data_IF_611304014234
#
_entry.id   IF_611304014234
#
_cell.length_a   1.000
_cell.length_b   1.000
_cell.length_c   1.000
_cell.angle_alpha   90.00
_cell.angle_beta   90.00
_cell.angle_gamma   90.00
#
_symmetry.space_group_name_H-M   'P 1'
#
loop_
_entity.id
_entity.type
_entity.pdbx_description
1 polymer ?
#
# COMPACT_ATOMS: atom_id res chain seq x y z
N UNK A 1 34.56 -3.80 0.83
CA UNK A 1 35.39 -4.25 -0.30
C UNK A 1 33.28 -4.43 -1.00
N UNK A 2 33.46 -3.37 -2.22
CA UNK A 2 32.08 -3.44 -2.67
C UNK A 2 31.69 -4.65 -3.51
N UNK A 3 31.50 -5.44 -3.48
CA UNK A 3 30.48 -6.28 -4.19
C UNK A 3 29.98 -5.97 -5.25
N UNK A 4 29.96 -5.49 -6.71
CA UNK A 4 29.57 -4.96 -7.53
C UNK A 4 28.92 -6.90 -8.21
N UNK A 5 27.63 -7.07 -7.82
CA UNK A 5 26.61 -7.72 -8.37
C UNK A 5 26.77 -7.69 -10.20
N UNK A 6 27.35 -8.55 -10.96
CA UNK A 6 27.50 -8.13 -12.61
C UNK A 6 25.34 -8.18 -12.89
N UNK A 7 24.92 -7.19 -13.17
CA UNK A 7 23.75 -7.32 -13.42
C UNK A 7 24.04 -7.33 -14.82
N UNK A 8 24.22 -8.61 -15.58
CA UNK A 8 23.80 -9.07 -17.03
C UNK A 8 22.87 -8.67 -17.37
N UNK A 9 22.79 -7.43 -18.49
CA UNK A 9 21.48 -6.72 -19.25
C UNK A 9 20.76 -7.48 -19.59
N UNK A 10 21.26 -9.04 -20.17
CA UNK A 10 20.08 -9.94 -20.60
C UNK A 10 18.97 -10.66 -19.75
N UNK A 11 18.88 -10.07 -17.76
CA UNK A 11 18.23 -10.40 -16.87
C UNK A 11 17.38 -9.21 -16.49
N UNK A 12 17.46 -8.14 -17.31
CA UNK A 12 16.74 -7.23 -17.13
C UNK A 12 15.82 -6.63 -18.40
N UNK A 13 14.66 -6.95 -18.05
CA UNK A 13 13.51 -6.39 -19.06
C UNK A 13 12.63 -5.05 -18.55
N UNK A 14 12.76 -3.93 -19.22
CA UNK A 14 11.19 -2.94 -19.19
C UNK A 14 10.61 -3.33 -19.54
N UNK A 15 9.27 -3.39 -18.47
CA UNK A 15 8.10 -4.06 -18.76
C UNK A 15 7.10 -2.85 -18.62
N UNK A 16 7.48 -1.82 -17.94
CA UNK A 16 6.48 -0.55 -18.00
C UNK A 16 7.41 0.52 -18.17
N UNK A 17 7.29 2.16 -18.48
CA UNK A 17 7.88 3.12 -18.33
C UNK A 17 6.81 4.66 -17.36
N UNK A 18 6.98 4.36 -15.73
CA UNK A 18 6.13 5.54 -15.44
C UNK A 18 6.60 6.88 -15.45
N UNK A 19 6.08 8.16 -14.88
CA UNK A 19 6.44 8.93 -15.21
C UNK A 19 7.80 9.64 -13.95
N UNK A 20 7.79 8.36 -12.60
CA UNK A 20 8.54 8.59 -11.86
C UNK A 20 9.52 7.57 -11.60
N UNK A 21 9.46 6.50 -12.92
CA UNK A 21 10.54 6.05 -12.78
C UNK A 21 10.45 4.88 -14.14
N UNK A 22 10.81 3.48 -14.05
CA UNK A 22 11.03 2.27 -14.72
C UNK A 22 10.69 0.72 -14.07
N UNK A 23 9.84 0.36 -14.58
CA UNK A 23 9.41 -1.28 -13.65
C UNK A 23 10.40 -1.59 -14.62
N UNK A 24 11.34 -3.13 -13.95
CA UNK A 24 11.89 -3.58 -14.64
C UNK A 24 11.31 -4.81 -13.92
N UNK A 25 11.37 -6.00 -14.62
CA UNK A 25 11.87 -7.26 -14.32
C UNK A 25 12.85 -8.41 -14.68
N UNK A 26 13.13 -8.95 -13.58
CA UNK A 26 15.02 -9.68 -13.09
C UNK A 26 13.88 -11.25 -14.13
N UNK A 27 14.73 -11.62 -15.23
CA UNK A 27 14.46 -13.08 -15.66
C UNK A 27 15.31 -13.73 -15.15
N UNK A 28 14.71 -14.81 -14.97
CA UNK A 28 15.16 -16.34 -14.63
C UNK A 28 15.87 -16.27 -12.95
N UNK A 29 15.08 -15.42 -12.40
CA UNK A 29 14.53 -16.12 -11.04
C UNK A 29 13.18 -16.67 -10.81
N UNK A 30 13.20 -17.29 -9.99
CA UNK A 30 12.12 -18.51 -9.54
C UNK A 30 10.72 -18.09 -9.47
N UNK A 31 10.64 -16.86 -9.30
CA UNK A 31 9.09 -15.83 -9.27
C UNK A 31 9.15 -14.65 -9.80
N UNK A 32 10.14 -14.61 -11.01
CA UNK A 32 9.97 -13.20 -11.78
C UNK A 32 9.88 -11.89 -11.36
N UNK A 33 10.67 -11.77 -10.08
CA UNK A 33 10.70 -10.66 -9.23
C UNK A 33 10.75 -9.51 -10.30
N UNK A 34 9.77 -8.14 -9.99
CA UNK A 34 9.74 -6.96 -10.87
C UNK A 34 10.45 -6.05 -9.71
N UNK A 35 11.07 -4.78 -9.95
CA UNK A 35 11.39 -3.83 -9.46
C UNK A 35 11.97 -2.42 -9.89
N UNK A 36 11.81 -1.70 -8.97
CA UNK A 36 10.92 0.14 -9.24
C UNK A 36 12.23 0.86 -8.43
N UNK A 37 12.64 2.11 -9.13
CA UNK A 37 13.38 3.23 -7.95
C UNK A 37 12.73 4.08 -7.70
N UNK A 38 12.05 4.69 -7.23
CA UNK A 38 12.08 6.57 -7.27
C UNK A 38 11.90 6.98 -6.07
N UNK A 39 11.05 8.08 -5.88
CA UNK A 39 10.45 9.02 -4.78
C UNK A 39 9.11 8.50 -4.19
N UNK A 40 9.10 8.35 -3.36
CA UNK A 40 7.47 7.39 -2.53
C UNK A 40 6.82 8.17 -2.03
N UNK A 41 5.68 8.52 -1.76
CA UNK A 41 4.85 9.43 -0.57
C UNK A 41 4.00 8.40 0.48
N UNK A 42 3.88 8.83 1.13
CA UNK A 42 3.05 7.84 2.47
C UNK A 42 1.87 7.55 1.89
N UNK A 43 1.65 6.67 2.25
CA UNK A 43 0.49 6.05 2.41
C UNK A 43 -0.27 6.10 3.44
N UNK A 44 -1.32 6.32 4.02
CA UNK A 44 -2.65 6.45 5.20
C UNK A 44 -3.66 5.32 4.98
N UNK A 45 -3.88 5.06 3.96
CA UNK A 45 -4.86 3.92 3.87
C UNK A 45 -5.29 2.63 4.85
N UNK A 46 -6.25 2.45 5.19
CA UNK A 46 -6.56 1.53 6.39
C UNK A 46 -6.59 1.61 7.90
N UNK A 47 -5.38 2.97 8.10
CA UNK A 47 -5.49 3.77 9.34
C UNK A 47 -6.47 4.16 9.93
N UNK A 48 -7.30 3.45 10.97
CA UNK A 48 -8.58 4.27 11.87
C UNK A 48 -8.63 5.40 11.72
N UNK A 49 -7.90 6.56 11.38
CA UNK A 49 -7.47 7.83 11.92
C UNK A 49 -7.42 8.53 10.36
N UNK A 50 -6.95 7.47 9.25
CA UNK A 50 -6.75 8.47 7.81
C UNK A 50 -7.87 9.47 7.60
N UNK A 51 -9.06 9.51 7.64
CA UNK A 51 -9.74 10.01 7.33
C UNK A 51 -10.64 10.98 8.02
N UNK A 52 -10.61 12.36 7.88
CA UNK A 52 -12.22 12.65 8.29
C UNK A 52 -12.49 14.09 8.36
N UNK A 53 -13.94 14.64 8.30
CA UNK A 53 -14.40 15.88 7.66
C UNK A 53 -14.21 16.81 8.97
N UNK A 54 -13.22 17.79 8.75
CA UNK A 54 -12.85 18.43 9.55
C UNK A 54 -13.75 19.53 9.49
N UNK A 55 -14.42 19.87 8.33
CA UNK A 55 -15.65 20.97 8.35
C UNK A 55 -17.00 20.60 8.88
N UNK A 56 -17.46 18.91 9.02
CA UNK A 56 -17.79 18.85 10.27
C UNK A 56 -17.65 18.82 11.91
N UNK A 57 -16.24 17.99 11.91
CA UNK A 57 -16.17 17.66 13.19
C UNK A 57 -14.20 18.56 13.45
N UNK A 58 -14.44 19.82 14.11
CA UNK A 58 -13.43 20.59 13.76
C UNK A 58 -12.41 19.84 14.70
N UNK A 59 -12.41 19.31 16.05
CA UNK A 59 -11.63 18.81 16.80
C UNK A 59 -10.91 17.58 16.39
N UNK A 60 -11.26 17.21 15.12
CA UNK A 60 -10.13 15.63 14.37
C UNK A 60 -9.37 15.87 14.32
N UNK A 61 -8.24 15.02 14.11
CA UNK A 61 -7.05 15.65 13.64
C UNK A 61 -6.57 14.13 12.55
N UNK A 62 -7.20 14.17 11.34
CA UNK A 62 -7.10 12.76 10.47
C UNK A 62 -5.30 13.19 9.98
N UNK A 63 -5.14 12.17 9.82
CA UNK A 63 -3.56 11.50 9.22
C UNK A 63 -3.53 12.22 7.91
N UNK A 64 -4.27 12.09 7.09
CA UNK A 64 -4.72 12.45 5.47
C UNK A 64 -5.30 13.17 5.09
N UNK A 65 -5.97 14.14 3.79
CA UNK A 65 -6.65 14.97 3.71
C UNK A 65 -8.14 13.89 2.94
N UNK A 66 -9.11 13.97 3.72
CA UNK A 66 -10.30 13.54 2.52
C UNK A 66 -10.10 13.72 1.45
N UNK A 67 -9.42 14.53 0.57
CA UNK A 67 -9.28 14.68 -0.68
C UNK A 67 -9.03 13.09 -1.45
N UNK A 68 -7.88 12.77 -0.51
CA UNK A 68 -7.20 12.11 -1.01
C UNK A 68 -8.21 10.35 -0.92
N UNK A 69 -9.05 10.18 -0.51
CA UNK A 69 -9.71 9.65 -0.53
C UNK A 69 -11.18 9.29 -1.48
N UNK A 70 -11.59 10.48 -2.11
CA UNK A 70 -12.34 10.99 -3.04
C UNK A 70 -13.03 11.93 -2.73
N UNK A 71 -13.87 12.43 -2.92
CA UNK A 71 -15.02 13.34 -3.12
C UNK A 71 -16.53 12.85 -3.78
N UNK A 72 -17.51 13.99 -2.83
CA UNK A 72 -18.87 13.65 -2.86
C UNK A 72 -19.68 13.04 -4.48
N UNK A 73 -19.91 11.80 -4.27
CA UNK A 73 -20.59 11.17 -5.68
C UNK A 73 -19.23 10.46 -6.00
N UNK A 74 -18.37 10.54 -5.32
CA UNK A 74 -17.11 9.30 -5.79
C UNK A 74 -16.03 9.08 -4.69
N UNK A 75 -16.18 8.39 -4.60
CA UNK A 75 -15.20 7.79 -2.97
C UNK A 75 -14.30 6.51 -3.46
N UNK A 76 -13.35 6.46 -3.42
CA UNK A 76 -12.44 5.24 -3.36
C UNK A 76 -11.10 4.30 -2.79
N UNK A 77 -11.14 5.70 -1.64
CA UNK A 77 -10.36 5.30 -0.55
C UNK A 77 -11.20 5.22 0.83
N UNK A 78 -12.58 5.10 0.84
CA UNK A 78 -13.26 4.87 2.00
C UNK A 78 -14.18 4.02 1.66
N UNK A 79 -15.11 3.21 2.86
CA UNK A 79 -16.13 2.50 2.94
C UNK A 79 -17.19 3.51 2.66
N UNK A 80 -18.23 3.20 2.08
CA UNK A 80 -19.53 3.73 1.98
C UNK A 80 -20.65 2.94 2.07
N UNK A 81 -21.90 3.64 2.69
CA UNK A 81 -23.46 2.66 2.58
C UNK A 81 -23.54 1.82 2.04
N UNK A 82 -23.54 1.89 0.63
CA UNK A 82 -23.94 1.17 -0.53
C UNK A 82 -23.18 0.66 -1.29
N UNK A 83 -21.48 0.61 -0.57
CA UNK A 83 -20.74 -0.32 -1.39
C UNK A 83 -20.10 0.25 -2.15
N UNK A 84 -20.81 1.49 -2.84
CA UNK A 84 -20.68 2.01 -4.14
C UNK A 84 -19.92 3.56 -4.10
N UNK A 85 -18.87 3.68 -5.02
CA UNK A 85 -18.48 5.26 -4.79
C UNK A 85 -19.31 6.14 -4.82
N UNK A 86 -20.39 6.01 -5.18
CA UNK A 86 -21.59 7.10 -4.98
C UNK A 86 -22.10 7.18 -3.84
N UNK A 87 -22.09 6.28 -2.86
CA UNK A 87 -22.67 6.14 -1.64
C UNK A 87 -22.42 7.47 -0.61
N UNK A 88 -22.68 7.35 0.35
CA UNK A 88 -22.45 8.21 1.48
C UNK A 88 -21.08 7.16 2.44
N UNK A 89 -20.32 7.99 3.08
CA UNK A 89 -18.75 6.93 3.51
C UNK A 89 -19.09 6.90 5.06
N UNK A 90 -19.38 5.81 5.74
CA UNK A 90 -19.63 5.54 7.12
C UNK A 90 -18.50 6.30 7.93
N UNK A 91 -19.21 6.93 8.90
CA UNK A 91 -18.34 7.70 9.56
C UNK A 91 -18.42 6.31 11.35
N UNK A 92 -17.27 5.87 11.80
CA UNK A 92 -16.88 4.96 12.44
C UNK A 92 -17.93 6.01 13.89
N UNK A 93 -18.51 4.90 14.95
CA UNK A 93 -19.24 5.53 15.69
C UNK A 93 -18.16 6.07 17.80
N UNK A 94 -17.01 5.28 17.32
CA UNK A 94 -16.37 5.58 18.88
C UNK A 94 -16.61 4.38 19.72
N UNK A 95 -17.01 3.42 19.15
CA UNK A 95 -17.71 2.18 19.94
C UNK A 95 -17.06 0.81 19.79
N UNK A 96 -16.17 0.39 20.75
CA UNK A 96 -15.30 -0.84 20.09
C UNK A 96 -14.50 -0.75 19.35
N UNK A 97 -13.63 -2.51 19.55
CA UNK A 97 -12.72 -2.43 18.41
C UNK A 97 -13.27 -2.00 16.69
N UNK A 98 -14.47 -2.51 16.43
CA UNK A 98 -14.38 -2.66 14.98
C UNK A 98 -14.49 -1.05 14.78
N UNK A 99 -14.80 -0.27 15.37
CA UNK A 99 -15.11 1.06 15.17
C UNK A 99 -14.68 2.04 16.09
N UNK A 100 -13.24 2.18 16.54
CA UNK A 100 -12.66 2.65 17.92
C UNK A 100 -12.54 4.69 17.52
N UNK A 101 -12.49 5.34 16.95
CA UNK A 101 -12.63 6.22 16.43
C UNK A 101 -13.89 7.05 15.91
N UNK A 102 -14.31 7.99 16.43
CA UNK A 102 -15.88 8.42 16.61
C UNK A 102 -15.63 9.84 15.53
N UNK A 103 -16.80 10.18 14.63
CA UNK A 103 -16.25 10.85 13.51
C UNK A 103 -15.31 10.41 12.68
N UNK A 104 -14.26 9.48 12.65
CA UNK A 104 -13.15 9.47 11.89
C UNK A 104 -13.77 8.41 10.31
N UNK A 105 -13.92 8.44 9.35
CA UNK A 105 -14.20 7.38 8.30
C UNK A 105 -13.28 6.16 8.34
N UNK A 106 -14.28 5.29 7.77
CA UNK A 106 -13.38 3.93 7.64
C UNK A 106 -12.89 3.68 6.36
N UNK A 107 -11.49 3.95 6.63
CA UNK A 107 -10.57 3.78 5.13
C UNK A 107 -10.00 2.59 4.84
N UNK A 108 -10.04 2.08 3.62
CA UNK A 108 -10.31 1.44 3.05
C UNK A 108 -9.13 1.06 1.92
N UNK A 109 -9.00 -0.35 2.08
CA UNK A 109 -7.61 -1.03 1.29
C UNK A 109 -7.83 -2.24 0.52
N UNK A 110 -7.28 -2.39 -0.46
CA UNK A 110 -7.38 -3.73 -1.32
C UNK A 110 -7.23 -5.12 -1.30
N UNK A 111 -6.48 -5.12 -0.30
CA UNK A 111 -5.64 -6.72 0.73
C UNK A 111 -6.96 -6.44 2.00
N UNK A 112 -7.92 -7.39 1.87
CA UNK A 112 -8.35 -7.07 3.40
C UNK A 112 -8.50 -8.91 4.26
N UNK A 113 -8.73 -8.42 5.14
CA UNK A 113 -8.59 -9.47 6.15
C UNK A 113 -10.31 -10.26 5.99
N UNK A 114 -11.13 -11.37 5.69
CA UNK A 114 -12.40 -11.73 5.33
C UNK A 114 -12.82 -11.77 6.45
N UNK A 115 -12.17 -12.38 7.52
CA UNK A 115 -13.00 -12.48 8.95
C UNK A 115 -14.02 -11.67 9.55
N UNK A 116 -13.99 -10.52 9.08
CA UNK A 116 -14.14 -9.01 9.58
C UNK A 116 -15.09 -8.61 8.63
N UNK A 117 -16.35 -8.10 9.03
CA UNK A 117 -17.13 -7.48 8.39
C UNK A 117 -16.45 -6.15 7.67
N UNK A 118 -17.39 -5.66 6.75
CA UNK A 118 -16.81 -3.85 6.48
C UNK A 118 -17.16 -3.15 6.76
N UNK A 119 -17.67 -2.81 7.70
CA UNK A 119 -17.57 -1.60 8.53
C UNK A 119 -16.50 -2.05 9.69
N UNK A 120 -15.99 -2.50 10.06
CA UNK A 120 -15.10 -3.00 10.81
C UNK A 120 -13.75 -2.60 10.28
N UNK A 121 -12.52 -1.67 11.41
CA UNK A 121 -11.71 -1.39 10.68
C UNK A 121 -10.14 -2.27 10.74
N UNK A 122 -10.67 -3.64 11.19
CA UNK A 122 -9.59 -4.66 11.26
C UNK A 122 -10.01 -5.16 9.64
N UNK A 123 -11.14 -5.11 9.06
CA UNK A 123 -10.70 -5.52 7.90
C UNK A 123 -9.74 -5.47 6.72
N UNK A 124 -9.24 -3.95 7.09
CA UNK A 124 -8.39 -3.22 6.05
C UNK A 124 -6.99 -3.69 6.60
N UNK A 125 -6.52 -3.33 5.75
CA UNK A 125 -4.90 -3.54 6.01
C UNK A 125 -4.06 -1.74 6.34
N UNK A 126 -4.27 -1.84 7.95
CA UNK A 126 -3.69 -0.55 8.45
C UNK A 126 -2.51 0.17 7.98
N UNK A 127 -2.42 1.14 7.88
CA UNK A 127 -1.06 1.45 7.32
C UNK A 127 -0.29 2.27 8.13
N UNK A 128 0.17 2.13 9.49
CA UNK A 128 0.42 2.50 10.60
C UNK A 128 0.41 0.89 11.38
N UNK A 129 0.24 0.01 10.99
CA UNK A 129 0.15 -1.14 11.84
C UNK A 129 1.79 -2.78 10.77
N UNK A 130 1.06 -1.96 9.65
CA UNK A 130 1.38 -3.09 8.71
C UNK A 130 2.56 -2.45 7.43
N UNK A 131 3.49 -3.04 6.99
CA UNK A 131 4.41 -2.21 6.33
C UNK A 131 4.17 -3.19 4.87
N UNK A 132 3.54 -1.91 4.13
CA UNK A 132 3.30 -2.56 2.59
C UNK A 132 3.42 -1.57 1.64
N UNK A 133 2.97 -1.71 0.61
CA UNK A 133 3.27 -1.13 -0.73
C UNK A 133 1.63 -0.61 -1.22
N UNK A 134 1.14 0.01 -1.57
CA UNK A 134 0.09 0.57 -3.06
C UNK A 134 1.29 0.52 -4.42
N UNK A 135 0.84 -0.10 -5.31
CA UNK A 135 1.15 -0.47 -6.50
C UNK A 135 -0.05 0.15 -7.54
N UNK A 136 0.16 0.62 -8.59
CA UNK A 136 -0.97 1.07 -9.88
C UNK A 136 -1.38 -0.66 -10.32
N UNK A 137 -2.57 -0.72 -10.26
CA UNK A 137 -2.84 -2.49 -10.29
C UNK A 137 -3.74 -2.32 -12.19
N UNK A 138 -3.74 -1.13 -12.70
CA UNK A 138 -4.48 -1.07 -14.18
C UNK A 138 -3.55 -1.66 -14.80
N UNK A 139 -1.98 -2.28 -14.80
CA UNK A 139 -1.21 -2.53 -15.67
C UNK A 139 -1.19 -3.89 -16.00
N UNK A 140 -1.76 -4.12 -17.03
CA UNK A 140 -1.70 -5.55 -17.52
C UNK A 140 -0.55 -6.44 -17.50
N UNK A 141 0.82 -5.83 -18.19
CA UNK A 141 1.86 -6.33 -17.48
C UNK A 141 2.40 -6.57 -15.66
N UNK A 142 2.12 -6.22 -15.18
CA UNK A 142 2.34 -6.72 -13.62
C UNK A 142 1.26 -7.75 -13.38
N UNK A 143 -0.41 -7.77 -14.13
CA UNK A 143 -0.90 -8.56 -13.90
C UNK A 143 -0.46 -9.99 -14.54
N UNK A 144 -0.09 -9.71 -15.58
CA UNK A 144 0.83 -10.99 -16.34
C UNK A 144 1.81 -11.96 -15.50
N UNK A 145 2.30 -11.13 -15.06
CA UNK A 145 3.50 -11.74 -13.81
C UNK A 145 2.94 -12.39 -12.89
N UNK A 146 1.90 -12.00 -12.15
CA UNK A 146 1.36 -13.05 -11.32
C UNK A 146 1.20 -12.05 -10.04
N UNK A 147 1.22 -10.88 -10.19
CA UNK A 147 1.43 -9.43 -9.01
C UNK A 147 -0.04 -10.21 -8.37
N UNK A 148 -0.36 -10.29 -6.90
CA UNK A 148 -1.74 -10.56 -6.54
C UNK A 148 -1.50 -9.75 -5.33
N UNK A 149 -2.60 -9.41 -4.53
CA UNK A 149 -2.64 -8.52 -3.03
C UNK A 149 -1.79 -9.48 -2.05
N UNK A 150 -1.09 -9.17 -1.13
CA UNK A 150 -0.27 -9.86 -0.38
C UNK A 150 0.56 -10.63 -1.01
N UNK A 151 1.12 -10.12 -2.00
CA UNK A 151 2.47 -10.89 -2.26
C UNK A 151 4.04 -10.08 -1.62
N UNK A 152 4.64 -10.38 -1.24
CA UNK A 152 5.56 -9.59 -0.34
C UNK A 152 6.30 -9.02 -1.65
N UNK A 153 7.27 -7.99 -0.71
CA UNK A 153 7.88 -7.05 -0.98
C UNK A 153 8.67 -6.66 -0.28
N UNK A 154 10.54 -6.20 -0.50
CA UNK A 154 11.23 -5.65 -0.15
C UNK A 154 11.25 -4.18 -0.16
N UNK A 155 11.45 -3.41 0.35
CA UNK A 155 12.00 -2.15 0.45
C UNK A 155 13.28 -1.54 0.83
N UNK A 156 13.87 -0.58 -0.04
CA UNK A 156 15.22 0.21 0.45
C UNK A 156 14.98 1.10 0.44
N UNK A 157 15.53 2.21 1.72
CA UNK A 157 15.50 3.14 1.28
C UNK A 157 17.44 3.08 0.95
N UNK A 158 17.50 3.81 -0.20
CA UNK A 158 18.46 3.82 -0.86
C UNK A 158 19.88 5.29 0.29
N UNK A 159 19.15 6.02 0.29
CA UNK A 159 20.26 7.13 1.04
C UNK A 159 20.47 6.41 2.27
N UNK A 160 19.69 6.55 3.47
CA UNK A 160 19.87 5.63 4.34
C UNK A 160 20.17 4.26 4.72
N UNK A 161 19.97 2.99 3.66
CA UNK A 161 20.30 1.97 3.79
C UNK A 161 19.23 1.08 4.56
N UNK A 162 18.56 1.56 5.23
CA UNK A 162 17.69 1.00 5.83
C UNK A 162 16.58 0.13 4.87
N UNK A 163 16.20 -1.55 5.42
CA UNK A 163 15.82 -1.94 4.65
C UNK A 163 14.34 -2.73 5.70
N UNK A 164 13.11 -3.15 4.58
CA UNK A 164 12.49 -3.85 5.72
C UNK A 164 11.26 -4.26 4.71
N UNK A 165 10.71 -5.66 5.12
CA UNK A 165 10.35 -6.40 4.32
C UNK A 165 8.20 -5.73 4.48
N UNK A 166 7.78 -6.48 3.43
CA UNK A 166 6.67 -5.62 3.62
C UNK A 166 5.41 -6.38 2.37
N UNK A 167 4.31 -6.17 1.94
CA UNK A 167 2.89 -6.54 1.88
C UNK A 167 2.72 -5.74 0.46
N UNK A 168 2.20 -6.27 -0.82
CA UNK A 168 1.08 -5.46 -1.75
C UNK A 168 0.21 -5.49 -1.14
N UNK A 169 -0.42 -4.30 -1.25
CA UNK A 169 -1.68 -3.74 0.33
C UNK A 169 -3.12 -3.54 -0.12
N UNK A 170 -2.05 -1.95 -1.44
CA UNK A 170 -3.25 -1.71 -2.01
C UNK A 170 -2.69 -1.16 -3.51
N UNK A 171 -3.92 -0.46 -4.29
CA UNK A 171 -3.63 -0.21 -5.65
C UNK A 171 -3.35 1.08 -6.26
N UNK A 172 -4.15 2.07 -5.55
CA UNK A 172 -4.42 3.62 -5.43
C UNK A 172 -3.46 4.19 -5.82
N UNK A 173 -1.92 4.27 -6.09
CA UNK A 173 -1.24 5.16 -6.38
C UNK A 173 -1.14 5.94 -7.67
N UNK A 174 -1.42 6.97 -7.50
CA UNK A 174 -1.47 8.41 -8.28
C UNK A 174 -0.96 7.99 -9.92
N UNK A 175 -1.95 8.36 -10.52
CA UNK A 175 -1.27 8.33 -12.36
C UNK A 175 -0.39 8.41 -11.87
N UNK A 176 0.92 8.09 -12.66
CA UNK A 176 2.03 8.35 -12.72
C UNK A 176 3.02 8.17 -11.85
N UNK A 177 2.87 7.54 -11.02
CA UNK A 177 3.91 7.62 -9.47
C UNK A 177 4.30 5.83 -9.71
N UNK A 178 5.16 5.50 -8.77
CA UNK A 178 5.18 4.32 -8.83
C UNK A 178 4.31 3.18 -8.21
N UNK A 179 4.26 4.54 -6.64
CA UNK A 179 3.56 3.73 -5.81
C UNK A 179 4.13 4.66 -4.16
N UNK A 180 2.76 3.90 -3.26
CA UNK A 180 3.02 4.93 -2.27
C UNK A 180 3.28 3.47 -1.13
N UNK A 181 4.01 3.57 -0.06
CA UNK A 181 4.18 2.77 0.74
C UNK A 181 3.60 3.18 2.48
N UNK A 182 3.36 2.86 3.03
CA UNK A 182 2.50 2.45 4.15
C UNK A 182 2.88 3.31 5.50
N UNK A 183 3.05 4.35 6.09
CA UNK A 183 3.16 4.68 7.19
C UNK A 183 4.58 3.91 8.15
N UNK A 184 3.76 2.86 8.20
CA UNK A 184 4.78 1.66 9.16
C UNK A 184 5.84 1.23 7.87
N UNK A 185 6.09 1.42 6.98
CA UNK A 185 7.24 1.06 6.31
C UNK A 185 8.02 2.33 6.14
N UNK A 186 7.64 3.84 6.12
CA UNK A 186 8.53 5.09 6.27
C UNK A 186 9.26 4.58 7.70
N UNK A 187 8.46 4.28 8.71
CA UNK A 187 8.75 4.48 9.83
C UNK A 187 10.18 3.61 10.02
N UNK A 188 9.79 2.57 9.50
CA UNK A 188 11.07 1.40 9.38
C UNK A 188 12.10 1.59 8.44
N UNK A 189 11.93 2.74 7.55
CA UNK A 189 12.99 2.69 6.67
C UNK A 189 13.79 3.99 7.02
N UNK A 190 13.12 4.66 8.33
CA UNK A 190 13.99 5.83 8.89
C UNK A 190 13.46 7.11 8.54
N UNK A 191 12.98 7.27 7.18
CA UNK A 191 12.50 8.49 6.43
C UNK A 191 11.79 7.84 5.51
N UNK A 192 11.17 9.20 4.56
CA UNK A 192 10.52 8.87 3.19
C UNK A 192 11.75 9.74 2.29
N UNK A 193 12.72 10.20 2.65
CA UNK A 193 13.48 11.09 2.03
C UNK A 193 14.31 10.17 1.17
N UNK A 194 14.80 10.70 -0.07
CA UNK A 194 15.61 10.17 -0.98
C UNK A 194 15.00 8.71 -1.61
N UNK A 195 15.33 8.26 -2.72
CA UNK A 195 14.68 6.87 -3.30
C UNK A 195 14.91 6.19 -2.57
N UNK A 196 13.35 5.06 -3.06
CA UNK A 196 12.96 4.02 -2.56
C UNK A 196 13.23 2.31 -3.59
N UNK A 197 14.24 1.68 -3.27
CA UNK A 197 14.00 0.84 -4.32
C UNK A 197 12.93 -0.22 -3.54
N UNK A 198 11.84 -0.45 -4.43
CA UNK A 198 10.99 -1.75 -4.21
C UNK A 198 10.97 -2.68 -4.72
N UNK A 199 11.34 -3.98 -4.38
CA UNK A 199 11.62 -5.61 -4.72
C UNK A 199 9.57 -6.10 -5.07
N UNK A 200 9.18 -6.54 -5.95
CA UNK A 200 8.24 -7.17 -5.56
C UNK A 200 8.21 -8.81 -5.89
N UNK A 201 7.54 -9.82 -5.10
CA UNK A 201 7.98 -11.38 -5.46
C UNK A 201 6.32 -11.43 -5.77
N UNK A 202 6.46 -11.57 -7.31
CA UNK A 202 4.97 -11.92 -7.54
C UNK A 202 4.99 -13.66 -7.41
N UNK A 203 3.31 -13.90 -7.68
CA UNK A 203 2.99 -15.23 -6.95
C UNK A 203 3.24 -15.50 -5.28
N UNK A 204 3.97 -14.75 -4.54
CA UNK A 204 4.55 -15.14 -3.16
C UNK A 204 3.12 -14.87 -2.32
N UNK A 205 1.94 -14.06 -2.94
CA UNK A 205 0.93 -13.59 -2.05
C UNK A 205 -0.81 -14.10 -2.57
N UNK A 206 -0.86 -14.87 -1.46
CA UNK A 206 -2.26 -15.62 -1.34
C UNK A 206 -3.45 -14.78 -1.94
N UNK A 207 -3.35 -13.47 -2.52
CA UNK A 207 -4.71 -12.81 -2.79
C UNK A 207 -5.33 -12.20 -1.52
N UNK A 208 -6.39 -12.07 -1.77
CA UNK A 208 -7.63 -11.80 -0.65
C UNK A 208 -8.15 -12.79 0.39
N UNK A 209 -8.16 -12.27 1.84
CA UNK A 209 -7.88 -13.47 2.41
C UNK A 209 -7.74 -13.27 3.94
N UNK A 210 -6.31 -13.17 4.34
CA UNK A 210 -5.75 -12.78 5.98
C UNK A 210 -4.84 -11.60 5.90
N UNK A 211 -4.28 -10.76 6.45
CA UNK A 211 -3.99 -9.46 6.49
C UNK A 211 -3.03 -10.31 7.62
N UNK A 212 -1.20 -10.86 7.17
CA UNK A 212 0.09 -10.95 8.22
C UNK A 212 0.29 -9.90 9.36
N UNK A 213 1.20 -9.95 10.45
CA UNK A 213 0.87 -9.73 10.86
C UNK A 213 2.53 -9.20 10.59
N UNK A 214 2.92 -7.96 11.32
CA UNK A 214 4.51 -7.04 11.02
C UNK A 214 5.42 -8.71 10.82
N UNK A 215 5.66 -9.27 12.40
CA UNK A 215 6.29 -10.13 12.81
C UNK A 215 6.80 -11.48 11.50
N UNK A 216 4.96 -12.09 10.92
CA UNK A 216 5.40 -12.71 9.53
C UNK A 216 5.81 -12.03 8.88
N UNK A 217 5.35 -11.08 8.20
CA UNK A 217 6.06 -10.19 6.95
C UNK A 217 7.47 -9.98 7.47
N UNK A 218 8.59 -9.68 8.05
CA UNK A 218 9.69 -9.36 8.83
C UNK A 218 10.30 -11.45 8.66
N UNK A 219 9.67 -11.97 8.78
CA UNK A 219 10.56 -13.60 8.71
C UNK A 219 10.70 -14.06 8.00
N UNK A 220 10.45 -13.57 6.55
CA UNK A 220 10.05 -13.96 4.92
C UNK A 220 11.83 -13.43 4.77
#
# INVERSE_FOLDING_TARGET
>A
MSTRFPINSTFLESIDKLETGVVWVLKNLPDDAFFTVGQIATDWDGDPKAYGDRRKHPTIAPHDHLGNAGHHGHWWGVVTNTRESSGTPIEQSGKGPDQPYEHYMISATKLVDQRFKENDVRRWTDATTVPYVALPNSRRSMIKIGLKTGCYCLMVNLQSMMYCFGIYADSKAKRGRMGEISKRAVDMLGNQDGSILIVVFPASGQGKGTIPDEQTIQSK
#
